data_IF_250470722958
#
_entry.id   IF_250470722958
#
_cell.length_a   1.000
_cell.length_b   1.000
_cell.length_c   1.000
_cell.angle_alpha   90.00
_cell.angle_beta   90.00
_cell.angle_gamma   90.00
#
_symmetry.space_group_name_H-M   'P 1'
#
loop_
_entity.id
_entity.type
_entity.pdbx_description
1 polymer ?
#
# COMPACT_ATOMS: atom_id res chain seq x y z
N UNK A 1 -26.32 0.87 -16.01
CA UNK A 1 -25.00 0.99 -16.42
C UNK A 1 -24.03 2.44 -15.38
N UNK A 2 -24.27 2.97 -15.12
CA UNK A 2 -23.66 4.32 -14.43
C UNK A 2 -22.58 4.26 -13.93
N UNK A 3 -22.49 3.51 -13.22
CA UNK A 3 -21.84 2.59 -11.61
C UNK A 3 -20.54 1.67 -12.35
N UNK A 4 -19.92 1.54 -13.47
CA UNK A 4 -18.96 1.01 -13.47
C UNK A 4 -17.74 1.68 -13.59
N UNK A 5 -17.69 2.86 -14.06
CA UNK A 5 -16.60 3.68 -14.28
C UNK A 5 -16.35 3.92 -12.98
N UNK A 6 -16.65 4.19 -12.43
CA UNK A 6 -16.35 5.02 -10.69
C UNK A 6 -15.77 3.69 -9.82
N UNK A 7 -16.80 2.35 -10.38
CA UNK A 7 -15.92 1.63 -9.07
C UNK A 7 -14.58 0.51 -9.96
N UNK A 8 -14.44 0.80 -11.10
CA UNK A 8 -13.54 0.61 -11.98
C UNK A 8 -11.84 1.28 -11.14
N UNK A 9 -11.85 2.56 -11.23
CA UNK A 9 -11.67 3.86 -10.74
C UNK A 9 -11.38 3.41 -9.26
N UNK A 10 -11.93 2.78 -8.43
CA UNK A 10 -12.53 2.46 -6.98
C UNK A 10 -10.78 1.01 -6.83
N UNK A 11 -11.21 -0.15 -8.14
CA UNK A 11 -10.66 -0.78 -7.96
C UNK A 11 -9.16 -0.90 -8.28
N UNK A 12 -9.12 0.06 -9.50
CA UNK A 12 -7.34 0.96 -9.69
C UNK A 12 -7.01 1.47 -8.80
N UNK A 13 -7.28 2.26 -8.05
CA UNK A 13 -6.98 2.79 -6.71
C UNK A 13 -6.80 1.77 -5.68
N UNK A 14 -7.12 0.40 -5.32
CA UNK A 14 -7.08 -0.05 -4.57
C UNK A 14 -5.92 -0.83 -4.91
N UNK A 15 -5.75 -1.11 -6.29
CA UNK A 15 -4.26 -2.24 -6.98
C UNK A 15 -3.20 -1.27 -6.88
N UNK A 16 -3.05 -0.01 -7.09
CA UNK A 16 -1.81 0.99 -6.77
C UNK A 16 -1.60 0.88 -5.57
N UNK A 17 -2.59 0.70 -4.46
CA UNK A 17 -2.75 1.30 -3.09
C UNK A 17 -0.76 0.79 -2.72
N UNK A 18 -0.91 -0.56 -2.93
CA UNK A 18 0.33 -1.42 -2.69
C UNK A 18 2.01 -0.90 -2.60
N UNK A 19 1.89 -0.09 -4.08
CA UNK A 19 2.60 0.16 -4.92
C UNK A 19 3.39 1.58 -4.31
N UNK A 20 2.01 2.11 -4.45
CA UNK A 20 2.53 3.77 -3.58
C UNK A 20 2.97 3.42 -2.00
N UNK A 21 2.27 2.74 -1.32
CA UNK A 21 2.61 2.75 0.15
C UNK A 21 4.91 1.94 0.29
N UNK A 22 4.25 1.29 -0.85
CA UNK A 22 6.31 1.11 -0.87
C UNK A 22 7.12 1.61 -1.50
N UNK A 23 7.23 2.13 -2.69
CA UNK A 23 7.74 2.81 -3.53
C UNK A 23 7.74 4.50 -3.27
N UNK A 24 6.63 5.28 -2.93
CA UNK A 24 6.74 6.75 -2.16
C UNK A 24 7.84 7.27 -1.36
N UNK A 25 7.87 5.57 -0.19
CA UNK A 25 8.90 6.19 0.39
C UNK A 25 10.20 5.81 0.17
N UNK A 26 10.88 5.32 -1.12
CA UNK A 26 12.17 4.87 -1.46
C UNK A 26 13.10 6.16 -1.02
N UNK A 27 12.25 7.57 -1.62
CA UNK A 27 13.17 8.94 -1.94
C UNK A 27 13.86 9.17 -0.50
N UNK A 28 13.12 8.75 0.60
CA UNK A 28 12.87 9.19 1.97
C UNK A 28 13.85 8.40 2.63
N UNK A 29 15.27 7.84 2.13
CA UNK A 29 15.83 6.82 2.86
C UNK A 29 17.19 7.74 3.55
N UNK A 30 17.35 8.26 2.53
CA UNK A 30 18.49 9.66 3.07
C UNK A 30 17.99 10.51 3.89
N UNK A 31 16.77 11.19 4.01
CA UNK A 31 16.61 12.29 5.02
C UNK A 31 16.13 11.18 6.27
N UNK A 32 15.41 9.85 6.21
CA UNK A 32 15.16 8.77 7.31
C UNK A 32 17.00 8.68 8.06
N UNK A 33 18.07 8.47 7.44
CA UNK A 33 19.14 7.98 8.01
C UNK A 33 20.03 9.77 8.49
N UNK A 34 19.53 10.54 8.00
CA UNK A 34 20.26 11.97 8.44
C UNK A 34 19.92 12.57 9.68
N UNK A 35 18.31 12.41 9.91
CA UNK A 35 16.96 13.13 10.49
C UNK A 35 17.09 12.15 11.68
N UNK A 36 17.29 10.90 11.69
CA UNK A 36 16.65 10.10 12.69
C UNK A 36 18.17 8.88 13.21
N UNK A 37 19.21 9.21 12.45
CA UNK A 37 20.46 8.82 13.14
C UNK A 37 20.68 7.49 12.36
N UNK A 38 19.67 6.87 11.65
CA UNK A 38 19.53 5.39 10.94
C UNK A 38 20.67 5.02 10.17
N UNK A 39 20.74 3.97 10.84
CA UNK A 39 21.82 3.40 9.88
C UNK A 39 21.34 2.61 8.54
N UNK A 40 22.28 2.84 7.37
CA UNK A 40 21.92 2.58 6.06
C UNK A 40 21.22 0.97 5.99
N UNK A 41 21.67 0.00 6.97
CA UNK A 41 21.21 -1.26 7.15
C UNK A 41 19.74 -1.61 7.63
N UNK A 42 18.85 -0.62 8.43
CA UNK A 42 18.30 -0.29 9.31
C UNK A 42 17.53 0.20 8.36
N UNK A 43 17.52 1.02 7.15
CA UNK A 43 16.43 1.97 6.48
C UNK A 43 16.02 0.70 5.65
N UNK A 44 17.35 0.38 4.78
CA UNK A 44 16.81 -1.11 3.70
C UNK A 44 16.50 -2.19 4.22
N UNK A 45 16.81 -2.43 5.83
CA UNK A 45 15.75 -3.57 6.04
C UNK A 45 14.90 -3.53 6.52
N UNK A 46 14.12 -1.81 6.20
CA UNK A 46 12.38 -1.63 6.16
C UNK A 46 11.85 -2.08 4.73
N UNK A 47 12.32 -1.82 4.28
CA UNK A 47 11.58 -2.20 2.72
C UNK A 47 11.54 -4.06 2.58
N UNK A 48 12.66 -4.79 3.65
CA UNK A 48 12.60 -6.17 3.44
C UNK A 48 11.64 -6.77 4.24
N UNK A 49 11.53 -6.08 5.43
CA UNK A 49 10.32 -6.42 6.61
C UNK A 49 9.02 -6.11 6.14
N UNK A 50 8.72 -4.38 4.96
CA UNK A 50 7.17 -4.59 4.21
C UNK A 50 7.04 -5.90 3.26
N UNK A 51 8.02 -6.14 2.34
CA UNK A 51 8.00 -7.27 1.54
C UNK A 51 7.82 -8.60 2.90
N UNK A 52 8.23 -8.84 3.66
CA UNK A 52 7.64 -10.20 4.20
C UNK A 52 6.34 -9.78 5.06
N UNK A 53 6.28 -8.57 5.55
CA UNK A 53 4.43 -8.29 6.15
C UNK A 53 3.58 -8.54 5.04
N UNK A 54 3.55 -8.31 3.84
CA UNK A 54 2.84 -8.33 2.72
C UNK A 54 2.60 -9.34 1.93
N UNK A 55 4.23 -10.42 2.46
CA UNK A 55 3.90 -11.65 1.65
C UNK A 55 2.75 -12.65 2.45
N UNK A 56 2.93 -12.57 4.20
CA UNK A 56 2.40 -12.92 5.59
C UNK A 56 0.82 -12.59 5.73
N UNK A 57 0.65 -11.37 5.21
CA UNK A 57 -0.54 -10.29 4.74
C UNK A 57 -1.70 -11.46 3.38
N UNK A 58 -0.85 -11.63 2.56
CA UNK A 58 -1.27 -12.76 1.40
C UNK A 58 -2.03 -13.55 1.87
N UNK A 59 -1.43 -14.66 2.71
CA UNK A 59 -1.65 -15.74 3.59
C UNK A 59 -2.89 -15.33 4.48
N UNK A 60 -2.88 -14.16 5.50
CA UNK A 60 -3.90 -14.28 5.75
C UNK A 60 -5.17 -13.39 5.51
N UNK A 61 -4.93 -12.81 4.79
CA UNK A 61 -6.37 -11.80 4.45
C UNK A 61 -7.16 -12.70 2.92
N UNK A 62 -6.29 -13.73 2.21
CA UNK A 62 -6.52 -14.51 0.95
C UNK A 62 -7.98 -15.22 1.83
N UNK A 63 -7.55 -16.26 2.84
CA UNK A 63 -8.73 -16.89 3.40
C UNK A 63 -10.25 -16.15 4.01
N UNK A 64 -9.26 -15.23 5.00
CA UNK A 64 -10.23 -14.55 5.79
C UNK A 64 -11.34 -13.85 4.90
N UNK A 65 -10.74 -13.15 3.84
CA UNK A 65 -11.62 -12.61 2.28
C UNK A 65 -12.44 -13.64 1.72
N UNK A 66 -12.04 -15.03 2.00
CA UNK A 66 -13.54 -15.71 1.31
C UNK A 66 -14.07 -16.36 2.35
N UNK A 67 -13.71 -16.04 4.12
CA UNK A 67 -14.64 -16.65 4.93
C UNK A 67 -15.50 -15.47 5.26
N UNK A 68 -15.05 -14.18 5.20
CA UNK A 68 -15.96 -13.14 6.00
C UNK A 68 -16.29 -12.17 5.32
N UNK A 69 -15.82 -12.05 3.98
CA UNK A 69 -16.19 -11.43 3.22
C UNK A 69 -15.68 -10.51 2.06
N UNK A 70 -15.53 -9.74 1.38
CA UNK A 70 -14.55 -8.67 0.99
C UNK A 70 -14.51 -7.37 1.72
N UNK A 71 -15.44 -6.76 2.13
CA UNK A 71 -15.86 -5.84 2.66
C UNK A 71 -15.15 -5.42 4.30
N UNK A 72 -15.68 -6.68 4.97
CA UNK A 72 -14.96 -6.30 6.42
C UNK A 72 -13.72 -6.16 6.18
N UNK A 73 -13.00 -7.77 5.47
CA UNK A 73 -11.80 -7.70 5.65
C UNK A 73 -10.86 -6.53 4.90
N UNK A 74 -11.39 -5.55 3.63
CA UNK A 74 -10.74 -4.59 3.14
C UNK A 74 -10.63 -3.38 4.31
N UNK A 75 -11.93 -3.18 5.04
CA UNK A 75 -12.24 -1.77 6.44
C UNK A 75 -11.18 -2.52 6.80
N UNK A 76 -10.58 -3.53 7.36
CA UNK A 76 -9.98 -3.98 8.86
C UNK A 76 -8.56 -3.87 8.26
N UNK A 77 -7.86 -4.46 6.95
CA UNK A 77 -6.65 -3.99 6.43
C UNK A 77 -6.70 -2.60 6.08
N UNK A 78 -7.18 -1.76 5.73
CA UNK A 78 -7.16 -0.32 5.56
C UNK A 78 -6.93 0.49 6.97
N UNK A 79 -7.55 0.22 8.14
CA UNK A 79 -7.69 0.75 9.07
C UNK A 79 -6.55 0.42 10.05
N UNK A 80 -6.16 -1.35 9.59
CA UNK A 80 -4.39 -1.35 10.22
C UNK A 80 -3.41 -0.54 9.23
N UNK A 81 -3.40 -0.58 8.10
CA UNK A 81 -2.30 0.35 7.17
C UNK A 81 -2.35 1.85 7.45
N UNK A 82 -3.25 2.39 7.77
CA UNK A 82 -4.03 3.60 8.57
C UNK A 82 -3.04 4.03 9.82
N UNK A 83 -3.27 3.34 10.74
CA UNK A 83 -2.72 3.17 12.06
C UNK A 83 -1.55 3.14 11.86
N UNK A 84 -0.81 2.36 11.28
CA UNK A 84 0.61 1.40 10.60
C UNK A 84 1.42 3.67 10.07
N UNK A 85 0.47 4.19 9.17
CA UNK A 85 0.37 5.59 9.02
C UNK A 85 0.99 6.25 9.59
N UNK A 86 -0.32 6.38 10.82
CA UNK A 86 -0.15 7.75 11.75
C UNK A 86 0.50 7.42 12.49
N UNK A 87 1.46 6.36 12.82
CA UNK A 87 2.38 5.38 13.73
C UNK A 87 3.98 6.13 13.69
N UNK A 88 3.58 6.54 12.11
CA UNK A 88 5.36 6.96 11.74
C UNK A 88 5.32 8.54 11.73
N UNK A 89 4.51 9.34 12.37
CA UNK A 89 4.87 10.89 13.04
C UNK A 89 5.64 10.60 14.15
N UNK A 90 5.18 9.34 14.90
CA UNK A 90 6.10 9.13 16.17
C UNK A 90 7.55 8.70 16.14
N UNK A 91 7.92 7.77 15.17
CA UNK A 91 8.77 7.18 14.83
C UNK A 91 10.26 8.25 15.46
N UNK A 92 10.96 7.06 16.19
CA UNK A 92 12.28 7.59 16.53
C UNK A 92 13.63 6.87 16.74
N UNK A 93 13.34 5.68 15.90
CA UNK A 93 14.06 4.52 16.55
C UNK A 93 13.79 3.06 15.17
N UNK A 94 14.95 2.65 15.11
CA UNK A 94 14.60 1.43 14.06
C UNK A 94 13.54 0.73 13.91
N UNK A 95 13.83 0.10 15.42
CA UNK A 95 12.59 -1.14 15.77
C UNK A 95 11.15 -0.36 15.71
N UNK A 96 10.90 0.50 16.14
CA UNK A 96 9.05 1.36 15.38
C UNK A 96 8.99 1.53 14.05
N UNK A 97 10.11 2.20 13.05
CA UNK A 97 10.61 1.53 12.11
C UNK A 97 9.91 0.70 11.24
N UNK A 98 10.30 -0.43 12.05
CA UNK A 98 10.57 -1.28 11.26
C UNK A 98 9.43 -2.37 11.27
N UNK A 99 8.74 -1.99 13.34
CA UNK A 99 7.55 -2.81 13.30
C UNK A 99 6.18 -1.70 12.49
N UNK A 100 6.21 -0.92 12.41
CA UNK A 100 5.34 -0.04 11.78
C UNK A 100 5.42 -0.16 10.27
N UNK A 101 6.51 -0.44 9.73
CA UNK A 101 6.64 -0.56 7.86
C UNK A 101 5.80 -2.39 7.95
N UNK A 102 5.93 -2.66 9.12
CA UNK A 102 5.62 -4.79 8.98
C UNK A 102 3.83 -4.33 9.06
N UNK A 103 3.34 -3.26 9.88
CA UNK A 103 2.00 -3.06 10.34
C UNK A 103 1.48 -2.80 8.98
N UNK A 104 1.84 -1.65 8.13
CA UNK A 104 1.52 -1.24 6.88
C UNK A 104 1.08 -2.35 5.85
N UNK A 105 2.41 -3.26 5.79
CA UNK A 105 2.52 -3.99 5.09
C UNK A 105 1.36 -4.89 4.92
N UNK A 106 1.23 -5.66 6.24
CA UNK A 106 0.00 -6.61 6.15
C UNK A 106 -1.42 -5.81 5.94
N UNK A 107 -1.40 -4.56 6.35
CA UNK A 107 -2.89 -3.38 6.41
C UNK A 107 -3.22 -3.93 4.90
N UNK A 108 -2.36 -3.18 4.32
CA UNK A 108 -2.11 -2.59 3.03
C UNK A 108 -2.72 -3.88 1.89
N UNK A 109 -1.84 -4.92 2.24
CA UNK A 109 -1.98 -6.19 1.78
C UNK A 109 -3.85 -6.89 1.44
N UNK A 110 -4.68 -6.12 2.40
CA UNK A 110 -5.83 -6.54 2.24
C UNK A 110 -6.75 -5.74 0.95
N UNK A 111 -6.00 -4.73 0.77
CA UNK A 111 -6.72 -4.03 -0.90
C UNK A 111 -6.31 -4.98 -1.80
N UNK A 112 -4.61 -5.44 -2.03
CA UNK A 112 -4.15 -5.87 -2.77
C UNK A 112 -5.05 -7.54 -3.27
N UNK A 113 -5.21 -8.17 -2.10
CA UNK A 113 -5.86 -9.48 -2.08
C UNK A 113 -7.38 -9.32 -2.47
N UNK A 114 -7.81 -8.54 -2.20
CA UNK A 114 -9.61 -8.15 -2.55
C UNK A 114 -9.40 -7.34 -3.78
N UNK A 115 -8.99 -6.42 -4.03
CA UNK A 115 -9.17 -5.92 -5.57
C UNK A 115 -9.43 -6.73 -6.70
N UNK A 116 -8.41 -8.09 -6.38
CA UNK A 116 -9.01 -9.32 -7.43
C UNK A 116 -10.18 -9.59 -7.69
N UNK A 117 -10.03 -10.61 -6.28
CA UNK A 117 -11.44 -10.85 -5.56
C UNK A 117 -12.81 -10.09 -6.17
N UNK A 118 -12.78 -8.40 -5.96
CA UNK A 118 -13.95 -8.17 -6.11
C UNK A 118 -14.39 -8.13 -7.78
N UNK A 119 -13.45 -7.67 -8.42
CA UNK A 119 -13.12 -8.16 -9.81
C UNK A 119 -14.12 -9.09 -10.35
N UNK A 120 -13.57 -10.41 -9.80
CA UNK A 120 -14.06 -11.70 -9.88
C UNK A 120 -15.77 -11.95 -9.57
N UNK A 121 -15.71 -11.28 -8.49
CA UNK A 121 -17.59 -11.94 -7.71
C UNK A 121 -18.17 -10.67 -8.62
N UNK A 122 -17.67 -9.53 -8.89
CA UNK A 122 -18.68 -8.43 -9.92
C UNK A 122 -18.69 -9.12 -11.27
N UNK A 123 -18.23 -9.18 -12.46
CA UNK A 123 -17.94 -9.42 -13.34
C UNK A 123 -18.03 -10.74 -14.34
N UNK A 124 -18.79 -11.10 -15.08
CA UNK A 124 -18.50 -12.31 -16.09
C UNK A 124 -17.24 -12.23 -16.57
N UNK A 125 -16.38 -13.83 -16.93
CA UNK A 125 -15.37 -13.65 -17.06
C UNK A 125 -14.59 -12.97 -18.64
N UNK A 126 -15.70 -12.89 -19.39
CA UNK A 126 -15.15 -12.21 -20.43
C UNK A 126 -15.08 -10.45 -19.96
N UNK A 127 -15.93 -9.74 -19.41
CA UNK A 127 -15.69 -8.40 -18.76
C UNK A 127 -14.35 -8.01 -17.21
N UNK A 128 -14.85 -9.58 -16.49
CA UNK A 128 -13.40 -9.11 -15.72
C UNK A 128 -12.05 -9.44 -16.32
N UNK A 129 -11.78 -9.99 -17.68
CA UNK A 129 -10.23 -9.90 -18.32
C UNK A 129 -10.42 -8.53 -18.90
N UNK A 130 -11.19 -7.59 -19.42
CA UNK A 130 -11.35 -6.14 -20.06
C UNK A 130 -10.56 -5.42 -18.61
N UNK A 131 -11.65 -5.25 -17.32
CA UNK A 131 -11.22 -4.89 -16.46
C UNK A 131 -9.86 -5.15 -16.07
N UNK A 132 -8.90 -6.34 -15.70
CA UNK A 132 -7.85 -6.60 -15.51
C UNK A 132 -7.17 -5.49 -16.32
N UNK A 133 -7.28 -5.92 -17.57
CA UNK A 133 -6.42 -5.36 -18.75
C UNK A 133 -6.38 -3.63 -18.87
N UNK A 134 -7.37 -3.23 -18.31
CA UNK A 134 -7.32 -1.91 -18.03
C UNK A 134 -6.67 -1.29 -16.73
N UNK A 135 -6.52 -2.52 -15.54
CA UNK A 135 -6.36 -1.92 -14.31
C UNK A 135 -4.76 -2.08 -14.46
N UNK A 136 -4.06 -3.35 -14.93
CA UNK A 136 -2.59 -4.21 -14.95
C UNK A 136 -1.59 -2.71 -15.87
N UNK A 137 -1.73 -2.19 -16.44
CA UNK A 137 -0.76 -0.84 -17.18
C UNK A 137 -0.58 0.04 -16.48
N UNK A 138 -1.75 0.40 -15.42
CA UNK A 138 -1.70 1.39 -13.81
C UNK A 138 -0.71 0.33 -13.01
N UNK A 139 -1.20 -0.89 -12.85
CA UNK A 139 -0.29 -1.03 -11.58
C UNK A 139 1.27 -1.14 -12.28
N UNK A 140 1.57 -1.68 -13.58
CA UNK A 140 2.91 -1.66 -14.13
C UNK A 140 3.84 -0.30 -14.00
N UNK A 141 3.16 0.70 -13.92
CA UNK A 141 3.25 2.28 -13.94
C UNK A 141 3.83 2.88 -12.65
N UNK A 142 3.27 2.05 -11.75
CA UNK A 142 2.83 2.93 -10.77
C UNK A 142 4.89 2.44 -9.76
N UNK A 143 5.28 1.64 -9.88
CA UNK A 143 6.36 1.36 -9.11
C UNK A 143 7.77 3.01 -10.01
N UNK A 144 7.17 3.37 -11.39
CA UNK A 144 8.22 4.27 -11.75
C UNK A 144 7.33 5.92 -11.46
N UNK A 145 6.54 6.16 -11.04
CA UNK A 145 5.59 6.86 -10.83
C UNK A 145 5.21 7.37 -9.39
N UNK A 146 5.33 6.21 -8.44
CA UNK A 146 5.53 6.72 -6.93
C UNK A 146 6.91 6.92 -6.68
N UNK A 147 7.97 6.85 -6.76
CA UNK A 147 9.68 7.20 -6.05
C UNK A 147 8.99 9.12 -7.14
N UNK A 148 8.40 8.87 -7.96
CA UNK A 148 8.64 10.45 -8.18
C UNK A 148 7.64 11.28 -7.19
N UNK A 149 6.29 10.97 -7.06
CA UNK A 149 5.66 11.36 -6.23
C UNK A 149 6.06 11.45 -4.97
N UNK A 150 6.68 10.33 -4.33
CA UNK A 150 7.63 10.64 -2.62
C UNK A 150 8.77 11.92 -3.21
N UNK A 151 9.16 11.85 -3.99
CA UNK A 151 10.45 13.08 -4.02
C UNK A 151 9.73 14.54 -4.11
N UNK A 152 8.68 14.46 -4.75
CA UNK A 152 7.98 15.68 -5.10
C UNK A 152 6.95 16.34 -3.43
N UNK A 153 6.85 15.20 -3.20
CA UNK A 153 5.91 15.30 -1.50
C UNK A 153 7.27 15.52 -0.45
N UNK A 154 8.16 14.55 -0.50
CA UNK A 154 9.58 14.28 0.48
C UNK A 154 10.31 16.30 -0.05
N UNK A 155 10.51 16.82 -0.98
CA UNK A 155 10.89 18.00 -1.43
C UNK A 155 10.59 19.36 -0.68
N UNK A 156 8.78 18.82 -0.49
CA UNK A 156 8.22 20.59 -0.23
C UNK A 156 7.36 20.40 1.00
N UNK A 157 7.50 18.72 2.00
CA UNK A 157 6.67 18.81 3.01
C UNK A 157 7.38 18.00 3.38
N UNK A 158 8.76 16.99 3.65
CA UNK A 158 9.06 16.44 4.17
C UNK A 158 8.69 14.68 4.22
N UNK A 159 9.42 13.83 5.03
CA UNK A 159 9.36 12.44 4.56
C UNK A 159 8.32 11.93 5.65
N UNK A 160 7.88 12.65 6.60
CA UNK A 160 5.84 12.12 7.47
C UNK A 160 5.30 12.46 6.67
N UNK A 161 5.16 13.43 5.14
CA UNK A 161 3.84 14.15 4.20
C UNK A 161 3.60 12.72 3.63
N UNK A 162 4.67 12.06 3.06
CA UNK A 162 4.79 10.88 2.47
C UNK A 162 3.56 9.69 2.90
N UNK A 163 3.43 9.74 4.50
CA UNK A 163 2.58 9.17 5.31
C UNK A 163 1.25 9.45 5.32
N UNK A 164 1.32 10.79 5.36
CA UNK A 164 0.18 12.27 4.77
C UNK A 164 -0.89 11.51 4.24
N UNK A 165 0.20 11.63 3.01
CA UNK A 165 -0.65 11.31 1.82
C UNK A 165 -1.14 9.88 1.59
N UNK A 166 -0.46 8.87 1.73
CA UNK A 166 -1.24 7.49 2.07
C UNK A 166 -2.37 7.40 2.87
N UNK A 167 -2.37 8.11 4.06
CA UNK A 167 -3.49 8.61 5.04
C UNK A 167 -4.68 8.90 4.21
N UNK A 168 -4.26 10.02 3.21
CA UNK A 168 -5.65 10.07 2.33
C UNK A 168 -6.18 9.84 1.16
N UNK A 169 -5.30 8.89 1.06
CA UNK A 169 -5.81 7.69 -0.39
C UNK A 169 -6.60 6.77 0.13
#
# INVERSE_FOLDING_TARGET
MKNSFGFTCYLAGLSMLGYLAMDMYLPAFGTLRSELGLSAGAVGASLSIFLAGFALGQLLWGPLSDRWGRKPVLLAGLSLFALGCAGMFWVQDSVLLLSLRFIQAIGICAAAVTWQALVIDRYPADKANRVFAGIMPLMGLSPALAPLLGAVVLGHLGWQAIFAVLLGL
#
